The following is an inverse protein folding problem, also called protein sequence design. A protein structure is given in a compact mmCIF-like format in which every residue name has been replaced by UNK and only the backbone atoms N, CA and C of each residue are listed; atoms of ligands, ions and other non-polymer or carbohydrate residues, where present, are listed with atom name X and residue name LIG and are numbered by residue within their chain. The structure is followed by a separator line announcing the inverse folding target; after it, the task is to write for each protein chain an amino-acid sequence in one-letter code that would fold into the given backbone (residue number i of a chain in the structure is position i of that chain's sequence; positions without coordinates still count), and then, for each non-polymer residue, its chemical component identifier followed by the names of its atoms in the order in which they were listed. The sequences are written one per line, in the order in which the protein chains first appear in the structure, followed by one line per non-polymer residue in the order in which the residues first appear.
data_IF_303007991083
#
_entry.id   IF_303007991083
#
_cell.length_a   1.000
_cell.length_b   1.000
_cell.length_c   1.000
_cell.angle_alpha   90.00
_cell.angle_beta   90.00
_cell.angle_gamma   90.00
#
_symmetry.space_group_name_H-M   'P 1'
#
loop_
_entity.id
_entity.type
_entity.pdbx_description
1 polymer ?
#
# COMPACT_ATOMS: atom_id res chain seq x y z
N UNK A 1 -21.01 -3.33 -7.10
CA UNK A 1 -20.32 -1.99 -7.33
C UNK A 1 -19.01 -1.77 -7.87
N UNK A 2 -18.62 -0.55 -8.96
CA UNK A 2 -17.25 -0.77 -9.42
C UNK A 2 -16.09 -1.23 -8.46
N UNK A 3 -16.08 -0.98 -7.62
CA UNK A 3 -15.12 -2.02 -6.84
C UNK A 3 -14.96 -3.70 -6.33
N UNK A 4 -16.21 -3.65 -6.14
CA UNK A 4 -16.17 -4.66 -5.77
C UNK A 4 -16.19 -5.68 -7.27
N UNK A 5 -16.80 -5.24 -8.43
CA UNK A 5 -16.32 -5.82 -9.65
C UNK A 5 -14.74 -6.13 -10.06
N UNK A 6 -14.52 -4.79 -9.58
CA UNK A 6 -13.15 -5.15 -10.01
C UNK A 6 -12.10 -6.19 -9.13
N UNK A 7 -12.42 -5.78 -7.63
CA UNK A 7 -11.35 -7.03 -6.74
C UNK A 7 -11.77 -8.76 -7.17
N UNK A 8 -13.36 -8.43 -7.31
CA UNK A 8 -13.66 -9.81 -8.14
C UNK A 8 -12.94 -10.70 -9.14
N UNK A 9 -13.11 -9.61 -9.87
CA UNK A 9 -12.04 -10.28 -11.56
C UNK A 9 -10.96 -10.02 -10.85
N UNK A 10 -10.22 -9.37 -10.18
CA UNK A 10 -8.43 -9.19 -10.45
C UNK A 10 -8.10 -10.85 -9.69
N UNK A 11 -9.49 -11.83 -9.09
CA UNK A 11 -9.26 -12.71 -9.04
C UNK A 11 -8.77 -14.22 -9.73
N UNK A 12 -9.27 -13.83 -10.75
CA UNK A 12 -9.38 -14.35 -11.84
C UNK A 12 -7.97 -14.69 -13.25
N UNK A 13 -7.25 -13.39 -12.70
CA UNK A 13 -6.13 -13.53 -13.61
C UNK A 13 -5.46 -12.58 -12.98
N UNK A 14 -3.88 -12.71 -12.87
CA UNK A 14 -2.70 -12.11 -12.71
C UNK A 14 -2.73 -10.48 -13.29
N UNK A 15 -2.73 -11.22 -14.63
CA UNK A 15 -2.62 -9.86 -15.21
C UNK A 15 -3.70 -9.07 -15.43
N UNK A 16 -4.61 -9.04 -15.57
CA UNK A 16 -5.82 -8.26 -14.83
C UNK A 16 -6.05 -8.28 -13.65
N UNK A 17 -5.11 -8.51 -12.33
CA UNK A 17 -4.77 -8.07 -10.84
C UNK A 17 -3.70 -6.40 -11.24
N UNK A 18 -2.99 -7.05 -12.00
CA UNK A 18 -1.83 -6.12 -11.86
C UNK A 18 -2.41 -4.85 -12.85
N UNK A 19 -3.05 -4.65 -14.22
CA UNK A 19 -3.71 -3.82 -14.71
C UNK A 19 -5.17 -2.99 -13.76
N UNK A 20 -5.63 -3.79 -12.69
CA UNK A 20 -6.81 -3.33 -11.64
C UNK A 20 -6.13 -2.71 -10.69
N UNK A 21 -4.74 -2.95 -10.17
CA UNK A 21 -4.20 -2.68 -9.15
C UNK A 21 -3.46 -0.88 -9.39
N UNK A 22 -3.18 -1.01 -10.86
CA UNK A 22 -2.63 0.60 -11.73
C UNK A 22 -4.21 1.21 -11.91
N UNK A 23 -4.86 0.88 -12.08
CA UNK A 23 -6.32 1.68 -12.02
C UNK A 23 -6.93 1.65 -10.89
N UNK A 24 -7.12 1.45 -9.55
CA UNK A 24 -6.96 1.78 -8.44
C UNK A 24 -6.10 2.70 -7.96
N UNK A 25 -4.75 2.42 -8.48
CA UNK A 25 -3.87 3.70 -8.54
C UNK A 25 -4.11 5.03 -8.99
N UNK A 26 -4.31 4.79 -9.79
CA UNK A 26 -5.14 6.30 -10.82
C UNK A 26 -6.04 6.68 -9.71
N UNK A 27 -6.87 5.93 -9.67
CA UNK A 27 -8.14 6.34 -9.47
C UNK A 27 -7.95 7.31 -7.45
N UNK A 28 -7.13 6.45 -7.12
CA UNK A 28 -6.80 7.21 -5.46
C UNK A 28 -6.03 8.81 -5.72
N UNK A 29 -5.30 8.59 -6.84
CA UNK A 29 -4.31 9.74 -7.36
C UNK A 29 -5.56 11.03 -7.62
N UNK A 30 -6.57 10.36 -8.13
CA UNK A 30 -7.38 11.54 -9.06
C UNK A 30 -8.53 11.84 -7.71
N UNK A 31 -9.28 11.12 -6.95
CA UNK A 31 -9.49 11.25 -5.87
C UNK A 31 -9.46 11.89 -5.06
N UNK A 32 -8.28 11.64 -4.63
CA UNK A 32 -7.51 12.16 -3.07
C UNK A 32 -6.35 12.98 -3.42
N UNK A 33 -5.46 13.35 -4.35
CA UNK A 33 -4.03 14.21 -4.80
C UNK A 33 -4.99 15.16 -5.34
N UNK A 34 -5.44 14.52 -6.06
CA UNK A 34 -5.67 15.95 -7.58
C UNK A 34 -7.37 16.81 -7.58
N UNK A 35 -7.77 16.25 -6.84
CA UNK A 35 -9.58 16.62 -6.21
C UNK A 35 -9.77 18.18 -6.42
N UNK A 36 -8.62 18.91 -6.03
CA UNK A 36 -8.40 20.40 -6.06
C UNK A 36 -8.73 20.78 -7.27
N UNK A 37 -9.56 21.68 -8.01
CA UNK A 37 -9.81 22.34 -9.44
C UNK A 37 -10.50 21.41 -10.34
N UNK A 38 -9.79 20.13 -9.99
CA UNK A 38 -10.70 19.66 -11.37
C UNK A 38 -11.89 18.86 -11.09
N UNK A 39 -12.65 19.08 -9.91
CA UNK A 39 -13.80 18.33 -9.72
C UNK A 39 -15.20 19.01 -9.00
N UNK A 40 -16.22 19.20 -8.97
CA UNK A 40 -17.12 19.96 -8.10
C UNK A 40 -16.32 19.41 -6.42
N UNK A 41 -17.16 20.09 -5.65
CA UNK A 41 -16.55 19.46 -4.26
C UNK A 41 -17.42 18.44 -3.61
N UNK A 42 -18.77 18.57 -4.05
CA UNK A 42 -19.66 17.33 -4.10
C UNK A 42 -19.56 16.14 -4.57
N UNK A 43 -19.11 16.10 -5.89
CA UNK A 43 -18.53 14.78 -6.77
C UNK A 43 -17.48 14.35 -5.99
N UNK A 44 -15.96 14.86 -5.64
CA UNK A 44 -15.03 14.27 -5.09
C UNK A 44 -15.57 13.94 -3.76
N UNK A 45 -15.96 14.62 -2.90
CA UNK A 45 -16.38 14.00 -1.37
C UNK A 45 -17.34 12.48 -1.81
N UNK A 46 -18.68 12.58 -2.59
CA UNK A 46 -18.82 11.13 -2.79
C UNK A 46 -18.07 10.10 -3.34
N UNK A 47 -17.00 9.97 -3.79
CA UNK A 47 -16.41 9.73 -4.56
C UNK A 47 -15.21 8.95 -3.39
N UNK A 48 -14.62 9.85 -2.82
CA UNK A 48 -14.22 9.82 -1.54
C UNK A 48 -15.12 8.76 -0.54
N UNK A 49 -16.03 8.87 -0.06
CA UNK A 49 -16.88 8.06 0.71
C UNK A 49 -17.47 6.97 0.09
N UNK A 50 -17.43 6.93 -1.12
CA UNK A 50 -17.49 5.39 -2.01
C UNK A 50 -16.34 4.74 -1.30
N UNK A 51 -15.34 5.40 -1.88
CA UNK A 51 -13.93 4.25 -1.91
C UNK A 51 -13.36 4.12 -0.63
N UNK A 52 -13.34 4.86 0.32
CA UNK A 52 -13.42 4.67 1.71
C UNK A 52 -14.25 3.52 2.47
N UNK A 53 -15.40 3.27 1.80
CA UNK A 53 -16.40 2.41 2.66
C UNK A 53 -16.59 0.68 2.20
N UNK A 54 -15.58 1.29 0.54
CA UNK A 54 -15.28 0.37 -0.33
C UNK A 54 -13.87 -0.32 0.00
N UNK A 55 -13.24 0.01 0.65
CA UNK A 55 -11.59 0.31 1.01
C UNK A 55 -11.39 -1.36 1.54
N UNK A 56 -12.00 -2.04 2.36
CA UNK A 56 -11.43 -2.83 2.95
C UNK A 56 -11.40 -4.18 2.23
N UNK A 57 -11.96 -4.32 0.81
CA UNK A 57 -11.99 -5.35 -0.34
C UNK A 57 -10.55 -4.96 -0.91
N UNK A 58 -10.19 -3.42 -1.35
CA UNK A 58 -9.21 -3.02 -1.89
C UNK A 58 -7.93 -4.05 -0.91
N UNK A 59 -7.71 -3.59 0.34
CA UNK A 59 -7.01 -3.73 1.36
C UNK A 59 -6.74 -5.88 1.39
N UNK A 60 -8.08 -6.28 0.95
CA UNK A 60 -7.80 -7.25 1.41
C UNK A 60 -7.33 -8.21 -0.16
N UNK A 61 -7.49 -7.28 -1.11
CA UNK A 61 -6.79 -7.86 -2.23
C UNK A 61 -4.94 -7.54 -2.58
N UNK A 62 -5.14 -6.78 -1.56
CA UNK A 62 -3.42 -6.01 -1.79
C UNK A 62 -3.14 -7.27 -0.77
N UNK A 63 -3.05 -7.49 0.29
CA UNK A 63 -2.79 -8.43 1.15
C UNK A 63 -2.32 -10.02 0.78
N UNK A 64 -3.95 -10.48 0.06
CA UNK A 64 -3.56 -11.39 -0.85
C UNK A 64 -2.58 -11.42 -1.75
N UNK A 65 -2.25 -10.24 -2.43
CA UNK A 65 -1.25 -10.41 -3.57
C UNK A 65 0.36 -10.29 -3.17
N UNK A 66 0.04 -9.31 -2.33
CA UNK A 66 1.76 -9.43 -0.84
C UNK A 66 1.85 -10.48 -0.52
N UNK A 67 0.81 -11.36 0.41
CA UNK A 67 1.44 -12.74 0.64
C UNK A 67 1.57 -14.13 -0.36
N UNK A 68 0.75 -13.58 -1.11
CA UNK A 68 0.70 -14.90 -2.06
C UNK A 68 1.45 -14.88 -3.48
N UNK A 69 1.01 -14.16 -4.17
CA UNK A 69 1.65 -13.83 -5.94
C UNK A 69 3.37 -13.99 -5.82
N UNK A 70 3.93 -14.42 -6.56
CA UNK A 70 5.13 -14.67 -7.30
C UNK A 70 5.22 -13.89 -8.33
N UNK A 71 4.62 -12.99 -8.98
CA UNK A 71 4.24 -12.50 -9.88
C UNK A 71 5.00 -10.86 -9.51
N UNK A 72 6.03 -10.56 -10.04
CA UNK A 72 6.85 -9.67 -9.22
C UNK A 72 6.55 -8.40 -10.13
N UNK A 73 5.92 -8.13 -11.55
CA UNK A 73 5.25 -7.05 -11.82
C UNK A 73 3.96 -6.57 -11.51
N UNK A 74 3.46 -7.51 -10.52
CA UNK A 74 1.91 -7.37 -10.14
C UNK A 74 2.36 -6.99 -8.28
N UNK A 75 3.18 -7.81 -7.65
CA UNK A 75 3.70 -7.32 -6.47
C UNK A 75 4.10 -6.12 -6.61
N UNK A 76 5.01 -5.60 -7.80
CA UNK A 76 5.60 -4.06 -7.98
C UNK A 76 4.31 -3.54 -7.89
N UNK A 77 3.18 -3.80 -8.59
CA UNK A 77 2.38 -2.57 -9.14
C UNK A 77 1.67 -2.16 -7.73
N UNK A 78 1.49 -3.40 -6.96
CA UNK A 78 0.48 -3.45 -5.37
C UNK A 78 1.34 -2.47 -4.56
N UNK A 79 2.52 -2.44 -4.37
CA UNK A 79 3.09 -1.72 -3.80
C UNK A 79 3.40 -0.44 -3.87
N UNK A 80 2.97 -0.07 -5.20
CA UNK A 80 3.07 1.68 -5.79
C UNK A 80 1.73 1.72 -5.64
N UNK A 81 0.76 1.27 -5.39
CA UNK A 81 -0.70 1.35 -4.75
C UNK A 81 -0.80 1.35 -4.36
N UNK A 82 -0.52 0.67 -3.38
CA UNK A 82 -0.66 0.40 -1.71
C UNK A 82 0.35 2.38 -1.05
N UNK A 83 1.35 2.54 -1.88
CA UNK A 83 1.89 3.70 -1.26
C UNK A 83 1.02 5.08 -1.71
N UNK A 84 -0.08 5.08 -2.56
CA UNK A 84 -0.86 6.01 -2.65
C UNK A 84 -1.62 5.95 -1.46
N UNK A 85 -2.29 4.76 -0.70
CA UNK A 85 -3.29 4.47 -0.25
C UNK A 85 -2.93 5.01 1.34
N UNK A 86 -1.19 4.56 1.63
CA UNK A 86 -1.04 5.08 2.95
C UNK A 86 -1.16 6.77 2.96
N UNK A 87 -1.70 7.90 2.19
CA UNK A 87 -1.83 9.15 2.56
C UNK A 87 -3.44 9.19 3.05
N UNK A 88 -4.33 8.57 2.73
CA UNK A 88 -5.61 8.80 3.33
C UNK A 88 -6.38 7.43 4.18
N UNK A 89 -5.75 6.20 4.04
CA UNK A 89 -6.60 4.79 4.82
C UNK A 89 -6.53 5.24 5.96
N UNK A 90 -7.54 4.59 6.66
CA UNK A 90 -7.27 4.66 8.10
C UNK A 90 -6.34 4.21 8.71
N UNK A 91 -5.69 4.47 10.13
CA UNK A 91 -4.68 4.02 10.56
C UNK A 91 -4.66 2.82 10.87
N UNK A 92 -5.97 2.28 11.13
CA UNK A 92 -6.14 0.60 11.80
C UNK A 92 -5.36 -0.25 10.91
N UNK A 93 -5.79 -0.03 8.96
CA UNK A 93 -5.16 -0.59 8.16
C UNK A 93 -3.96 -0.94 8.24
N UNK A 94 -3.29 0.23 8.63
CA UNK A 94 -1.46 0.14 8.73
C UNK A 94 -0.77 -0.08 10.09
N UNK A 95 -1.61 -0.19 11.18
CA UNK A 95 -0.98 0.18 12.20
C UNK A 95 -1.52 -1.34 13.24
N UNK A 96 -2.85 -1.72 13.10
CA UNK A 96 -3.16 -2.70 13.57
C UNK A 96 -3.01 -4.21 12.53
N UNK A 97 -2.42 -4.39 11.75
CA UNK A 97 -2.51 -5.28 10.33
C UNK A 97 -1.00 -6.15 10.31
N UNK A 98 -0.70 -7.25 9.56
CA UNK A 98 0.96 -7.39 9.69
C UNK A 98 1.23 -6.57 8.12
N UNK A 99 0.63 -5.28 8.32
CA UNK A 99 1.32 -4.57 6.59
C UNK A 99 2.69 -4.21 6.84
N UNK A 100 2.84 -3.64 8.11
CA UNK A 100 4.54 -3.56 8.28
C UNK A 100 5.36 -4.48 8.98
N UNK A 101 5.09 -5.44 9.10
CA UNK A 101 5.83 -6.97 8.83
C UNK A 101 5.75 -7.34 7.43
N UNK A 102 4.93 -7.28 7.06
CA UNK A 102 4.90 -7.72 5.45
C UNK A 102 6.17 -6.63 4.56
N UNK A 103 5.76 -5.37 4.37
CA UNK A 103 6.47 -4.57 4.26
C UNK A 103 8.36 -5.15 4.41
N UNK A 104 8.57 -4.81 5.30
CA UNK A 104 9.88 -5.21 5.97
C UNK A 104 10.27 -6.43 5.79
N UNK A 105 9.96 -7.67 6.69
CA UNK A 105 9.91 -8.91 5.51
C UNK A 105 10.37 -9.46 4.44
N UNK A 106 8.86 -9.26 3.24
CA UNK A 106 8.93 -9.79 2.32
C UNK A 106 9.65 -8.94 1.33
N UNK A 107 10.00 -7.88 1.28
CA UNK A 107 10.06 -6.31 0.32
C UNK A 107 11.48 -5.74 0.26
N UNK A 108 11.71 -5.28 1.24
CA UNK A 108 13.06 -4.67 2.22
C UNK A 108 13.59 -4.72 1.68
N UNK A 109 14.30 -6.29 1.54
CA UNK A 109 16.19 -6.90 1.09
C UNK A 109 15.71 -7.08 0.08
N UNK A 110 14.42 -7.21 -1.24
CA UNK A 110 14.52 -7.59 -1.93
C UNK A 110 15.05 -6.36 -2.97
N UNK A 111 16.07 -6.54 -3.96
CA UNK A 111 16.13 -4.98 -4.62
C UNK A 111 15.05 -4.40 -5.45
N UNK A 112 14.78 -5.43 -6.39
CA UNK A 112 13.65 -4.58 -7.13
C UNK A 112 12.42 -4.03 -6.08
N UNK A 113 12.10 -4.37 -5.11
CA UNK A 113 11.23 -4.34 -4.23
C UNK A 113 11.33 -2.96 -3.36
N UNK A 114 12.85 -2.54 -2.82
CA UNK A 114 13.31 -2.11 -1.82
C UNK A 114 12.87 -0.57 -2.01
N UNK A 115 13.16 -0.15 -3.08
CA UNK A 115 12.91 1.39 -3.39
C UNK A 115 11.50 2.00 -2.69
N UNK A 116 10.64 0.93 -3.24
CA UNK A 116 8.80 1.46 -3.11
C UNK A 116 8.60 0.65 -2.13
N UNK A 117 9.03 -0.12 -0.95
CA UNK A 117 9.28 -0.60 0.44
C UNK A 117 9.73 0.77 0.90
N UNK A 118 10.27 1.13 0.73
CA UNK A 118 11.33 2.32 1.77
C UNK A 118 10.15 3.73 1.59
N UNK A 119 9.85 3.74 0.68
CA UNK A 119 8.67 5.01 0.53
C UNK A 119 7.60 4.73 1.13
N UNK A 120 6.77 3.86 1.40
CA UNK A 120 5.73 3.20 2.26
C UNK A 120 5.82 3.09 3.80
N UNK A 121 7.45 2.46 3.79
CA UNK A 121 7.88 2.79 5.10
C UNK A 121 8.13 4.02 6.02
N UNK A 122 8.46 5.12 4.88
CA UNK A 122 8.71 6.62 5.08
C UNK A 122 7.40 7.39 5.47
N UNK A 123 6.71 7.10 4.36
CA UNK A 123 5.07 7.55 4.45
C UNK A 123 4.19 7.05 6.08
N UNK A 124 4.50 5.68 6.42
CA UNK A 124 3.78 5.09 7.61
C UNK A 124 4.65 6.09 8.82
N UNK A 125 5.86 6.26 9.00
CA UNK A 125 6.79 6.97 9.62
C UNK A 125 6.28 8.59 9.71
N UNK A 126 6.14 8.98 8.80
CA UNK A 126 5.55 10.49 8.77
C UNK A 126 4.40 10.96 9.01
N UNK A 127 3.70 9.87 9.64
CA UNK A 127 2.12 9.61 10.24
C UNK A 127 2.56 10.12 11.89
N UNK A 128 1.96 11.55 12.70
CA UNK A 128 2.21 11.84 13.93
C UNK A 128 0.58 11.72 14.65
N UNK A 129 1.05 10.44 15.13
CA UNK A 129 0.17 10.13 16.45
C UNK A 129 0.46 9.63 17.52
N UNK A 130 0.02 10.08 18.88
CA UNK A 130 0.46 9.35 19.72
C UNK A 130 0.10 7.69 20.24
N UNK A 131 -1.17 7.31 19.20
CA UNK A 131 -1.81 6.01 20.30
C UNK A 131 -1.00 4.99 19.56
N UNK A 132 0.07 4.88 18.71
CA UNK A 132 0.89 3.69 17.81
C UNK A 132 2.02 3.91 18.48
N UNK A 133 2.54 4.15 19.22
CA UNK A 133 4.48 4.82 19.70
C UNK A 133 4.83 3.40 19.55
N UNK A 134 4.14 2.07 20.17
CA UNK A 134 4.82 1.07 20.26
C UNK A 134 5.08 0.42 18.75
N UNK A 135 4.20 0.58 17.85
CA UNK A 135 3.93 -0.10 16.17
C UNK A 135 5.59 1.74 15.29
N UNK A 136 5.89 2.37 16.00
CA UNK A 136 6.81 3.52 15.67
C UNK A 136 7.44 2.51 15.89
N UNK A 137 7.93 2.38 17.52
CA UNK A 137 9.56 1.47 17.86
C UNK A 137 9.75 -0.02 17.04
N UNK A 138 8.61 -0.61 16.54
CA UNK A 138 8.48 -1.82 15.96
C UNK A 138 8.99 -1.38 14.55
N UNK A 139 8.39 -0.74 14.09
CA UNK A 139 8.55 -0.18 12.28
C UNK A 139 10.42 0.51 12.70
N UNK A 140 10.69 0.92 13.68
CA UNK A 140 12.36 1.16 13.64
C UNK A 140 12.80 0.04 13.45
N UNK A 141 13.03 -0.82 15.27
CA UNK A 141 13.48 -1.69 14.85
C UNK A 141 13.38 -2.82 13.77
N UNK A 142 12.42 -2.90 12.81
CA UNK A 142 12.67 -3.77 12.09
C UNK A 142 13.40 -3.83 10.90
N UNK A 143 13.08 -1.99 10.71
CA UNK A 143 13.91 -1.25 9.12
C UNK A 143 15.17 -1.52 9.43
N UNK A 144 15.22 -1.65 10.82
CA UNK A 144 17.36 -1.31 10.89
C UNK A 144 17.84 -2.64 10.73
N UNK A 145 17.16 -3.18 11.64
CA UNK A 145 17.58 -4.75 11.63
C UNK A 145 17.58 -5.47 10.15
N UNK A 146 16.78 -5.33 9.17
CA UNK A 146 16.76 -5.67 8.05
C UNK A 146 18.05 -4.67 6.88
N UNK A 147 17.89 -3.83 7.32
CA UNK A 147 19.10 -2.48 6.51
C UNK A 147 20.70 -3.26 6.70
N UNK A 148 20.47 -3.67 8.08
CA UNK A 148 21.71 -3.88 8.30
C UNK A 148 22.17 -4.82 7.98
N UNK A 149 21.69 -6.17 6.81
CA UNK A 149 21.58 -6.91 6.57
C UNK A 149 22.26 -6.97 5.25
N UNK A 150 21.27 -5.86 4.33
CA UNK A 150 21.27 -5.46 3.07
C UNK A 150 22.58 -5.11 3.09
N UNK A 151 23.34 -3.98 4.36
CA UNK A 151 24.61 -3.43 3.76
C UNK A 151 25.87 -4.38 4.51
N UNK A 152 25.52 -5.43 4.92
CA UNK A 152 27.03 -5.99 4.76
C UNK A 152 26.91 -7.30 3.26
N UNK A 153 26.06 -7.32 3.10
CA UNK A 153 25.89 -7.86 1.82
C UNK A 153 26.39 -6.74 0.38
N UNK A 154 26.65 -5.88 0.90
CA UNK A 154 27.33 -4.46 -0.08
C UNK A 154 28.71 -4.87 -0.07
N UNK A 155 29.26 -5.20 1.38
CA UNK A 155 31.15 -5.25 1.31
C UNK A 155 31.37 -6.24 1.70
N UNK A 156 30.88 -7.71 1.23
CA UNK A 156 31.28 -8.85 0.97
C UNK A 156 31.08 -9.12 -0.49
#
# INVERSE_FOLDING_TARGET
TFISDIVGASRTSESLCQNNMIILKLLSEEVFDFSSGQMTQVKAKHLKDSMCNEFSQIFQLCQFVMENSQNAPLVHATLETLLRFLNWIPLGYIFETKLISTLVYKFLNVPMFRNVTLKCLTEIAGVSVSQYEEQFVNLFTLTMCQLKQVCIYIYI
#
